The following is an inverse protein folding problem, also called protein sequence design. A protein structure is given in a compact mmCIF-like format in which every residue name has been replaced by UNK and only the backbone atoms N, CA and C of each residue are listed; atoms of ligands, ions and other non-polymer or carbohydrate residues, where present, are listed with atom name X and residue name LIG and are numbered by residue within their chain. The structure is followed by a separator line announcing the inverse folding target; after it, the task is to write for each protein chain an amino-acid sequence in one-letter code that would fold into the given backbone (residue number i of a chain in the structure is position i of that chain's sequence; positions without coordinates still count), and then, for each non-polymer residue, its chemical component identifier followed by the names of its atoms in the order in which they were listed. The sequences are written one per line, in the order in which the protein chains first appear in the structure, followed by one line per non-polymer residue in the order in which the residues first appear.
data_IF_762455457509
#
_entry.id   IF_762455457509
#
_cell.length_a   1.000
_cell.length_b   1.000
_cell.length_c   1.000
_cell.angle_alpha   90.00
_cell.angle_beta   90.00
_cell.angle_gamma   90.00
#
_symmetry.space_group_name_H-M   'P 1'
#
loop_
_entity.id
_entity.type
_entity.pdbx_description
1 polymer ?
#
# COMPACT_ATOMS: atom_id res chain seq x y z
N UNK A 1 -34.81 39.08 -20.03
CA UNK A 1 -33.99 39.35 -20.86
C UNK A 1 -33.10 38.27 -21.06
N UNK A 2 -33.20 37.66 -22.29
CA UNK A 2 -31.92 36.47 -22.76
C UNK A 2 -30.89 37.35 -23.60
N UNK A 3 -29.58 37.54 -23.14
CA UNK A 3 -28.58 38.12 -23.93
C UNK A 3 -28.08 36.52 -24.56
N UNK A 4 -27.76 37.02 -25.64
CA UNK A 4 -27.11 35.90 -26.67
C UNK A 4 -25.50 36.04 -26.19
N UNK A 5 -25.38 34.23 -26.22
CA UNK A 5 -23.65 33.58 -27.59
C UNK A 5 -23.21 34.32 -28.00
N UNK A 6 -21.53 34.38 -27.98
CA UNK A 6 -21.09 34.17 -28.89
C UNK A 6 -19.73 33.30 -28.71
N UNK A 7 -19.44 32.25 -29.41
CA UNK A 7 -18.17 31.40 -29.51
C UNK A 7 -17.37 31.45 -30.61
N UNK A 8 -16.44 31.62 -30.48
CA UNK A 8 -15.78 31.53 -31.73
C UNK A 8 -14.92 30.14 -31.92
N UNK A 9 -15.41 29.48 -32.73
CA UNK A 9 -14.73 28.36 -33.44
C UNK A 9 -13.68 28.30 -34.49
N UNK A 10 -12.40 27.30 -34.55
CA UNK A 10 -11.68 26.59 -35.55
C UNK A 10 -10.07 27.52 -35.89
N UNK A 11 -9.62 26.72 -35.31
CA UNK A 11 -8.01 26.43 -36.62
C UNK A 11 -7.82 25.54 -36.32
N UNK A 12 -8.26 24.42 -37.23
CA UNK A 12 -7.07 23.11 -37.77
C UNK A 12 -5.54 23.42 -37.87
N UNK A 13 -4.86 22.65 -37.56
CA UNK A 13 -3.50 22.91 -37.34
C UNK A 13 -2.75 21.25 -37.59
N UNK A 14 -3.29 20.20 -38.95
CA UNK A 14 -2.47 18.87 -39.19
C UNK A 14 -1.16 19.36 -39.80
N UNK A 15 0.09 19.07 -38.54
CA UNK A 15 1.84 18.94 -38.79
C UNK A 15 1.57 17.73 -38.51
N UNK A 16 2.12 16.89 -39.78
CA UNK A 16 2.90 15.46 -40.06
C UNK A 16 4.05 15.98 -39.70
N UNK A 17 5.01 15.23 -39.15
CA UNK A 17 6.18 15.08 -39.23
C UNK A 17 6.72 13.99 -39.55
N UNK A 18 7.19 13.34 -40.48
CA UNK A 18 7.94 12.20 -41.41
C UNK A 18 9.10 12.42 -41.58
N UNK A 19 9.79 11.96 -40.25
CA UNK A 19 11.22 11.84 -40.14
C UNK A 19 11.62 10.29 -40.41
N UNK A 20 11.97 9.91 -41.86
CA UNK A 20 13.04 9.38 -41.80
C UNK A 20 14.57 9.37 -41.13
N UNK A 21 14.66 7.78 -40.69
CA UNK A 21 16.14 7.35 -39.83
C UNK A 21 17.09 8.46 -40.60
N UNK A 22 18.26 8.31 -39.23
CA UNK A 22 19.60 8.66 -39.46
C UNK A 22 19.80 7.09 -38.69
N UNK A 23 20.46 6.05 -39.37
CA UNK A 23 21.69 5.03 -38.75
C UNK A 23 22.91 5.58 -39.38
N UNK A 24 23.34 5.32 -37.90
CA UNK A 24 24.94 6.28 -38.10
C UNK A 24 25.72 4.97 -37.16
N UNK A 25 25.95 4.08 -38.24
CA UNK A 25 26.83 3.39 -38.09
C UNK A 25 28.25 3.94 -37.19
N UNK A 26 28.51 3.20 -35.59
CA UNK A 26 29.41 3.32 -35.35
C UNK A 26 30.43 1.93 -34.74
N UNK A 27 31.26 1.49 -35.80
CA UNK A 27 31.90 0.68 -35.74
C UNK A 27 32.61 0.43 -34.51
N UNK A 28 32.48 -0.52 -33.84
CA UNK A 28 32.99 -0.91 -32.25
C UNK A 28 33.14 -2.03 -32.47
N UNK A 29 34.08 -2.74 -32.79
CA UNK A 29 34.60 -4.22 -32.66
C UNK A 29 34.01 -4.34 -31.65
N UNK A 30 33.34 -6.13 -31.28
CA UNK A 30 33.53 -6.41 -29.87
C UNK A 30 34.94 -7.31 -29.34
N UNK A 31 35.25 -7.09 -28.00
CA UNK A 31 36.91 -7.89 -28.13
C UNK A 31 36.56 -9.39 -27.70
N UNK A 32 37.16 -10.04 -28.51
CA UNK A 32 37.13 -11.41 -28.10
C UNK A 32 37.47 -12.09 -27.22
N UNK A 33 36.44 -12.45 -26.47
CA UNK A 33 37.14 -13.46 -25.42
C UNK A 33 37.71 -14.71 -26.14
N UNK A 34 39.42 -14.63 -25.54
CA UNK A 34 39.62 -16.19 -25.35
C UNK A 34 39.35 -16.81 -24.43
N UNK A 35 39.13 -18.53 -24.48
CA UNK A 35 39.06 -18.88 -23.00
C UNK A 35 37.62 -19.56 -22.88
N UNK A 36 37.32 -20.81 -22.67
CA UNK A 36 38.11 -21.98 -22.74
C UNK A 36 37.44 -22.43 -21.82
N UNK A 37 36.27 -23.31 -21.00
CA UNK A 37 36.56 -24.25 -20.31
C UNK A 37 34.82 -24.86 -20.54
N UNK A 38 34.87 -26.46 -20.22
CA UNK A 38 33.54 -27.32 -20.98
C UNK A 38 32.60 -27.55 -20.68
N UNK A 39 32.06 -27.59 -21.72
CA UNK A 39 30.06 -27.85 -21.62
C UNK A 39 30.29 -28.94 -20.33
N UNK A 40 29.89 -28.77 -19.10
CA UNK A 40 28.97 -29.57 -18.26
C UNK A 40 28.03 -29.09 -18.10
N UNK A 41 26.75 -30.60 -18.35
CA UNK A 41 25.34 -30.04 -18.21
C UNK A 41 25.12 -29.98 -16.49
N UNK A 42 23.48 -29.47 -16.37
CA UNK A 42 23.44 -29.61 -15.17
C UNK A 42 22.75 -31.04 -14.90
N UNK A 43 23.45 -31.79 -14.20
CA UNK A 43 22.78 -33.09 -13.69
C UNK A 43 21.49 -32.76 -12.33
N UNK A 44 19.90 -33.13 -12.92
CA UNK A 44 18.76 -33.13 -12.07
C UNK A 44 19.10 -33.79 -11.41
N UNK A 45 19.61 -33.71 -10.07
CA UNK A 45 19.56 -34.13 -8.69
C UNK A 45 17.63 -34.44 -8.10
N UNK A 46 17.07 -35.52 -8.69
CA UNK A 46 15.67 -35.75 -8.06
C UNK A 46 16.08 -36.49 -6.66
N UNK A 47 15.63 -35.48 -5.53
CA UNK A 47 15.19 -36.56 -4.26
C UNK A 47 14.10 -37.21 -4.52
N UNK A 48 14.30 -38.54 -4.21
CA UNK A 48 13.64 -39.76 -3.85
C UNK A 48 12.45 -39.63 -2.32
N UNK A 49 11.33 -40.31 -3.38
CA UNK A 49 9.86 -40.82 -2.18
C UNK A 49 10.54 -41.42 -1.02
N UNK A 50 10.44 -40.93 0.06
CA UNK A 50 10.36 -41.45 1.25
C UNK A 50 8.77 -41.54 2.00
N UNK A 51 7.87 -42.43 1.48
CA UNK A 51 6.40 -42.77 2.21
C UNK A 51 6.51 -43.48 3.37
N UNK A 52 5.97 -43.28 4.01
CA UNK A 52 5.46 -44.09 5.18
C UNK A 52 6.21 -44.95 6.04
N UNK A 53 6.06 -45.47 7.38
CA UNK A 53 6.07 -46.29 8.09
C UNK A 53 5.16 -45.84 9.49
N UNK A 54 4.25 -46.58 9.73
CA UNK A 54 2.98 -46.69 11.39
C UNK A 54 3.84 -47.14 12.67
N UNK A 55 2.73 -46.53 13.93
CA UNK A 55 2.03 -46.58 14.72
C UNK A 55 3.31 -47.14 15.77
N UNK A 56 2.78 -46.60 16.95
CA UNK A 56 2.51 -47.68 17.80
C UNK A 56 1.58 -46.66 19.11
N UNK A 57 0.50 -47.48 19.08
CA UNK A 57 0.03 -46.66 21.01
C UNK A 57 -0.23 -47.64 21.95
N UNK A 58 -0.21 -47.67 22.90
CA UNK A 58 -0.62 -48.33 24.32
C UNK A 58 -1.74 -47.79 24.63
N UNK A 59 -2.83 -48.39 25.14
CA UNK A 59 -4.29 -47.58 25.93
C UNK A 59 -3.72 -48.38 27.08
N UNK A 60 -4.70 -47.66 28.31
CA UNK A 60 -4.83 -48.19 29.79
C UNK A 60 -3.93 -47.97 30.59
N UNK A 61 -4.55 -47.83 32.01
CA UNK A 61 -5.84 -46.77 32.32
C UNK A 61 -5.73 -46.45 34.09
N UNK A 62 -6.12 -45.73 34.78
CA UNK A 62 -6.40 -45.17 35.65
C UNK A 62 -5.24 -45.64 37.12
N UNK A 63 -5.73 -44.33 37.73
CA UNK A 63 -5.91 -44.03 39.18
C UNK A 63 -6.47 -42.44 39.63
N UNK A 64 -7.06 -42.12 40.70
CA UNK A 64 -7.74 -41.11 41.40
C UNK A 64 -7.82 -41.58 42.16
N UNK A 65 -7.68 -41.04 43.81
CA UNK A 65 -7.92 -39.56 43.86
C UNK A 65 -7.31 -38.36 44.57
N UNK A 66 -7.85 -37.72 44.47
CA UNK A 66 -8.42 -36.66 45.97
C UNK A 66 -7.06 -35.50 47.04
N UNK A 67 -7.01 -34.03 46.14
CA UNK A 67 -6.20 -32.97 47.51
C UNK A 67 -6.86 -32.21 47.44
N UNK A 68 -8.23 -31.60 47.89
CA UNK A 68 -8.50 -30.27 47.92
C UNK A 68 -8.08 -29.09 47.59
N UNK A 69 -8.36 -28.07 47.15
CA UNK A 69 -7.81 -26.88 46.46
C UNK A 69 -9.01 -25.56 46.42
N UNK A 70 -9.47 -24.86 47.52
CA UNK A 70 -10.04 -24.25 47.53
C UNK A 70 -10.95 -23.55 46.63
N UNK A 71 -12.14 -22.99 46.43
CA UNK A 71 -12.84 -22.44 45.30
C UNK A 71 -12.12 -20.76 45.56
N UNK A 72 -11.89 -20.84 44.33
CA UNK A 72 -11.50 -19.35 43.74
C UNK A 72 -12.91 -18.64 43.28
N UNK A 73 -12.49 -17.13 43.67
CA UNK A 73 -13.79 -16.59 43.06
C UNK A 73 -14.07 -16.74 42.06
N UNK A 74 -15.27 -16.87 41.26
CA UNK A 74 -16.10 -16.07 40.22
C UNK A 74 -15.47 -15.10 39.83
N UNK A 75 -14.30 -14.87 39.06
CA UNK A 75 -14.05 -13.51 38.32
C UNK A 75 -14.87 -13.46 36.83
N UNK A 76 -15.89 -12.32 36.65
CA UNK A 76 -16.82 -11.78 36.04
C UNK A 76 -16.26 -12.64 34.22
N UNK A 77 -17.06 -12.80 33.78
CA UNK A 77 -16.66 -13.89 32.32
C UNK A 77 -16.22 -12.14 31.74
N UNK A 78 -15.50 -11.95 30.72
CA UNK A 78 -15.21 -10.96 29.81
C UNK A 78 -16.24 -10.66 28.80
N UNK A 79 -17.12 -9.62 29.00
CA UNK A 79 -18.39 -9.00 28.30
C UNK A 79 -17.92 -9.15 26.74
N UNK A 80 -18.99 -9.65 26.26
CA UNK A 80 -18.64 -9.56 24.57
C UNK A 80 -18.43 -8.18 24.33
N UNK A 81 -17.48 -7.81 23.23
CA UNK A 81 -17.12 -6.97 22.48
C UNK A 81 -18.28 -6.64 21.58
N UNK A 82 -19.22 -5.06 21.96
CA UNK A 82 -20.27 -4.58 21.99
C UNK A 82 -20.14 -4.65 20.14
N UNK A 83 -20.51 -5.08 19.47
CA UNK A 83 -21.09 -4.91 17.45
C UNK A 83 -21.83 -3.99 17.68
N UNK A 84 -20.65 -2.70 17.80
CA UNK A 84 -21.75 -1.59 17.25
C UNK A 84 -22.19 -1.68 15.31
N UNK A 85 -23.44 -1.60 15.63
CA UNK A 85 -24.04 -1.45 14.25
C UNK A 85 -23.01 -0.27 13.27
N UNK A 86 -22.44 -1.37 11.85
CA UNK A 86 -21.62 -0.22 11.07
C UNK A 86 -22.51 0.98 10.32
N UNK A 87 -23.70 0.52 10.24
CA UNK A 87 -24.74 1.54 10.09
C UNK A 87 -24.93 2.96 10.32
N UNK A 88 -24.48 3.38 11.54
CA UNK A 88 -24.81 4.65 11.90
C UNK A 88 -23.17 5.92 12.24
N UNK A 89 -22.38 4.91 11.50
CA UNK A 89 -20.84 6.20 11.29
C UNK A 89 -21.45 7.20 10.73
N UNK A 90 -21.81 8.16 11.10
CA UNK A 90 -21.99 9.98 10.80
C UNK A 90 -20.54 9.67 9.70
N UNK A 91 -20.96 10.82 8.43
CA UNK A 91 -20.55 10.80 7.25
C UNK A 91 -19.11 11.57 8.24
N UNK A 92 -17.59 11.76 7.33
CA UNK A 92 -16.65 11.62 7.97
C UNK A 92 -16.16 13.02 7.50
N UNK A 93 -16.67 14.05 8.65
CA UNK A 93 -16.70 15.76 7.89
C UNK A 93 -15.60 16.38 7.53
N UNK A 94 -15.68 17.15 6.66
CA UNK A 94 -14.09 17.83 6.63
C UNK A 94 -14.17 17.75 5.09
N UNK A 95 -12.68 18.63 4.33
CA UNK A 95 -12.35 19.02 3.11
C UNK A 95 -10.96 18.51 3.06
N UNK A 96 -10.75 17.60 2.07
CA UNK A 96 -9.27 17.28 2.13
C UNK A 96 -8.47 18.94 1.37
N UNK A 97 -7.47 18.98 1.82
CA UNK A 97 -6.05 19.65 2.50
C UNK A 97 -5.60 19.22 1.02
N UNK A 98 -4.99 19.53 -0.47
CA UNK A 98 -4.25 19.36 -1.40
C UNK A 98 -2.87 19.91 -0.86
N UNK A 99 -1.88 18.86 -0.93
CA UNK A 99 -0.40 18.57 -0.67
C UNK A 99 0.23 18.44 -1.67
N UNK A 100 1.52 18.49 -1.92
CA UNK A 100 2.55 17.87 -3.01
C UNK A 100 3.96 17.78 -1.71
N UNK A 101 4.44 16.95 -0.98
CA UNK A 101 5.37 16.86 -0.33
C UNK A 101 6.04 15.79 -0.19
N UNK A 102 7.27 15.53 -0.38
CA UNK A 102 8.19 14.58 -0.81
C UNK A 102 8.69 15.07 0.78
N UNK A 103 8.98 13.53 1.32
CA UNK A 103 9.58 13.59 2.83
C UNK A 103 10.43 12.13 2.39
N UNK A 104 11.99 12.62 2.55
CA UNK A 104 12.64 11.17 2.34
C UNK A 104 13.48 10.64 3.73
N UNK A 105 13.31 11.58 4.24
CA UNK A 105 13.83 11.90 5.81
C UNK A 105 12.95 12.48 6.73
N UNK A 106 13.21 12.30 8.45
CA UNK A 106 12.66 12.95 9.71
C UNK A 106 13.06 14.27 9.36
N UNK A 107 14.14 15.03 8.63
CA UNK A 107 14.81 16.20 8.14
C UNK A 107 14.29 16.94 7.09
N UNK A 108 12.86 16.00 7.00
CA UNK A 108 12.30 16.95 5.27
C UNK A 108 10.81 17.30 6.15
N UNK A 109 10.26 17.11 7.45
CA UNK A 109 9.33 16.70 8.48
C UNK A 109 8.56 18.61 8.82
N UNK A 110 9.56 19.55 8.18
CA UNK A 110 9.20 21.16 8.52
C UNK A 110 8.31 21.13 7.22
N UNK A 111 8.63 20.25 5.55
CA UNK A 111 7.44 20.83 4.94
C UNK A 111 6.35 20.45 5.08
N UNK A 112 6.31 19.39 6.24
CA UNK A 112 4.22 19.48 6.34
C UNK A 112 4.14 19.83 8.38
N UNK A 113 4.75 20.93 8.38
CA UNK A 113 4.91 21.58 10.07
C UNK A 113 3.54 21.82 10.42
N UNK A 114 2.83 22.14 9.19
CA UNK A 114 0.83 22.60 9.48
C UNK A 114 0.18 22.13 10.08
N UNK A 115 0.86 20.49 9.61
CA UNK A 115 0.04 19.07 9.87
C UNK A 115 0.13 18.48 11.08
N UNK A 116 -0.42 17.90 12.24
CA UNK A 116 -0.93 17.33 13.11
C UNK A 116 0.63 16.68 13.54
N UNK A 117 0.80 17.09 14.76
CA UNK A 117 2.00 16.48 15.55
C UNK A 117 1.69 14.87 15.83
N UNK A 118 1.19 14.24 15.56
CA UNK A 118 0.91 12.86 15.86
C UNK A 118 1.07 12.46 14.29
N UNK A 119 0.36 13.15 12.92
CA UNK A 119 0.68 12.26 11.82
C UNK A 119 2.29 12.98 11.87
N UNK A 120 2.69 13.56 11.73
CA UNK A 120 4.51 14.00 11.73
C UNK A 120 5.22 12.70 12.00
N UNK A 121 4.57 12.60 13.33
CA UNK A 121 5.63 11.98 14.37
C UNK A 121 5.43 9.74 13.18
N UNK A 122 4.15 10.08 13.01
CA UNK A 122 4.02 8.46 11.57
C UNK A 122 4.98 9.27 10.58
N UNK A 123 4.77 10.13 10.12
CA UNK A 123 5.92 9.83 8.74
C UNK A 123 7.04 9.94 9.26
N UNK A 124 8.01 10.48 10.62
CA UNK A 124 9.27 10.23 10.76
C UNK A 124 9.79 8.60 11.20
N UNK A 125 8.63 7.63 11.77
CA UNK A 125 8.87 6.69 11.45
C UNK A 125 8.51 5.83 10.92
N UNK A 126 8.53 6.38 9.37
CA UNK A 126 8.38 5.73 7.99
C UNK A 126 9.41 5.68 6.98
N UNK A 127 9.62 7.57 7.20
CA UNK A 127 10.50 8.25 5.64
C UNK A 127 12.08 7.77 6.32
N UNK A 128 12.79 7.40 5.60
CA UNK A 128 14.10 7.30 5.84
C UNK A 128 14.61 6.07 6.06
N UNK A 129 13.22 5.14 6.77
CA UNK A 129 13.80 3.83 6.99
C UNK A 129 14.06 2.46 5.95
N UNK A 130 15.24 2.07 6.45
CA UNK A 130 15.58 0.88 5.45
C UNK A 130 15.82 -0.61 5.87
N UNK A 131 14.73 -1.08 5.39
CA UNK A 131 14.32 -2.60 5.48
C UNK A 131 15.62 -3.14 5.55
N UNK A 132 15.31 -4.68 5.60
CA UNK A 132 16.61 -5.87 5.93
C UNK A 132 16.85 -6.34 4.17
N UNK A 133 16.05 -5.63 3.06
CA UNK A 133 16.65 -5.80 1.89
C UNK A 133 17.09 -4.73 1.57
N UNK A 134 17.48 -3.18 2.28
CA UNK A 134 18.22 -2.29 1.72
C UNK A 134 17.35 -1.09 1.46
N UNK A 135 15.95 -1.49 1.00
CA UNK A 135 14.92 -0.43 0.23
C UNK A 135 14.99 0.41 1.46
N UNK A 136 15.24 1.99 1.38
CA UNK A 136 14.60 3.16 2.19
C UNK A 136 13.42 3.66 1.77
N UNK A 137 12.32 4.07 2.56
CA UNK A 137 11.25 4.22 2.33
C UNK A 137 11.29 5.71 2.30
N UNK A 138 10.68 6.37 0.95
CA UNK A 138 10.41 7.66 0.57
C UNK A 138 8.60 8.23 0.51
N UNK A 139 8.79 9.35 1.49
CA UNK A 139 6.68 9.31 1.09
C UNK A 139 6.88 10.38 0.25
N UNK A 140 5.81 10.41 -0.61
CA UNK A 140 4.80 11.95 -0.92
C UNK A 140 3.26 11.57 -0.49
N UNK A 141 2.80 13.01 0.16
CA UNK A 141 1.72 13.62 0.34
C UNK A 141 1.30 14.53 -0.14
N UNK A 142 0.45 14.02 -0.56
CA UNK A 142 -0.83 14.75 -1.80
C UNK A 142 -1.87 15.04 -1.06
N UNK A 143 -2.48 14.62 0.26
CA UNK A 143 -3.65 14.90 0.47
C UNK A 143 -3.90 14.45 2.01
N UNK A 144 -4.19 15.64 2.68
CA UNK A 144 -4.65 15.61 3.89
C UNK A 144 -6.54 15.32 4.87
N UNK A 145 -6.68 15.20 5.10
CA UNK A 145 -8.06 15.03 5.51
C UNK A 145 -8.03 15.38 6.79
N UNK A 146 -9.11 16.61 7.62
CA UNK A 146 -8.85 16.67 9.09
C UNK A 146 -9.78 15.67 10.11
N UNK A 147 -10.21 14.73 9.52
CA UNK A 147 -10.84 13.39 9.91
C UNK A 147 -9.78 11.98 10.03
N UNK A 148 -8.43 12.52 9.91
CA UNK A 148 -7.03 11.58 10.53
C UNK A 148 -7.25 10.99 9.25
N UNK A 149 -7.41 11.02 8.20
CA UNK A 149 -6.52 10.48 6.89
C UNK A 149 -5.71 11.22 6.04
N UNK A 150 -4.82 10.89 5.52
CA UNK A 150 -3.85 11.05 4.40
C UNK A 150 -3.71 10.19 3.01
N UNK A 151 -3.45 11.04 1.99
CA UNK A 151 -3.27 9.82 0.65
C UNK A 151 -1.86 10.20 0.22
N UNK A 152 -1.41 9.52 -0.54
CA UNK A 152 -0.27 10.29 -1.34
C UNK A 152 0.69 8.63 -1.76
N UNK A 153 1.93 8.61 -1.85
CA UNK A 153 2.58 7.14 -2.44
C UNK A 153 3.66 6.89 -1.33
N UNK A 154 4.10 5.52 -1.07
CA UNK A 154 5.45 4.87 -0.63
C UNK A 154 6.22 4.53 -1.53
N UNK A 155 7.41 5.26 -1.89
CA UNK A 155 8.27 4.78 -2.71
C UNK A 155 9.62 4.34 -2.16
N UNK A 156 10.38 2.88 -2.15
CA UNK A 156 12.01 3.04 -2.66
C UNK A 156 12.18 2.97 -3.96
N UNK A 157 13.43 3.74 -3.69
CA UNK A 157 14.15 3.98 -4.93
C UNK A 157 14.82 2.40 -4.68
N UNK A 158 14.91 1.92 -6.64
CA UNK A 158 15.13 0.40 -6.77
C UNK A 158 14.35 -0.45 -6.03
N UNK A 159 13.29 -0.37 -5.30
CA UNK A 159 12.88 -1.39 -4.82
C UNK A 159 11.27 -1.19 -5.02
N UNK A 160 10.52 -0.43 -5.52
CA UNK A 160 9.48 0.02 -6.11
C UNK A 160 8.67 0.76 -5.31
N UNK A 161 6.99 0.81 -5.18
CA UNK A 161 6.24 1.55 -4.68
C UNK A 161 4.95 1.53 -4.49
N UNK A 162 4.48 2.10 -4.38
CA UNK A 162 2.44 1.95 -3.86
C UNK A 162 1.95 3.34 -4.05
N UNK A 163 0.53 4.17 -4.50
CA UNK A 163 0.05 4.78 -3.25
C UNK A 163 -0.82 4.41 -2.29
N UNK A 164 -0.87 5.07 -1.33
CA UNK A 164 -1.21 4.38 0.05
C UNK A 164 -1.84 5.57 0.64
N UNK A 165 -3.21 5.42 1.34
CA UNK A 165 -4.07 5.90 2.05
C UNK A 165 -3.43 5.44 3.83
N UNK A 166 -3.38 6.30 4.12
CA UNK A 166 -2.71 6.41 5.83
C UNK A 166 -4.18 7.38 6.74
N UNK A 167 -4.59 6.38 7.51
CA UNK A 167 -5.78 6.80 8.82
C UNK A 167 -5.10 6.59 10.03
N UNK A 168 -5.66 7.26 11.13
CA UNK A 168 -5.79 7.39 12.30
C UNK A 168 -6.91 6.11 12.97
N UNK A 169 -6.61 4.77 12.66
CA UNK A 169 -7.47 4.02 13.27
C UNK A 169 -6.65 3.33 14.64
N UNK A 170 -7.91 3.72 15.86
CA UNK A 170 -7.94 3.32 16.84
C UNK A 170 -6.81 3.93 17.56
N UNK A 171 -6.69 5.71 17.26
CA UNK A 171 -5.40 6.00 18.03
C UNK A 171 -4.38 6.49 17.76
N UNK A 172 -3.65 5.72 16.47
CA UNK A 172 -2.71 5.45 15.54
C UNK A 172 -2.58 5.46 14.43
N UNK A 173 -1.68 6.06 13.24
CA UNK A 173 -1.80 6.00 12.35
C UNK A 173 -1.03 4.71 11.85
N UNK A 174 -1.64 4.35 10.95
CA UNK A 174 -1.11 3.54 10.11
C UNK A 174 -1.39 3.05 8.82
N UNK A 175 -0.86 2.70 7.93
CA UNK A 175 -1.45 2.11 6.20
C UNK A 175 -2.40 1.36 6.30
N UNK A 176 -3.70 2.22 5.51
CA UNK A 176 -5.13 0.94 5.61
C UNK A 176 -5.27 0.78 4.25
N UNK A 177 -4.70 1.25 2.78
CA UNK A 177 -4.75 0.85 2.08
C UNK A 177 -3.39 1.06 1.18
N UNK A 178 -2.59 -0.19 0.53
CA UNK A 178 -1.72 -0.27 -0.06
C UNK A 178 -2.03 -0.18 -1.68
N UNK A 179 -1.77 0.39 -2.89
CA UNK A 179 -2.40 0.28 -4.13
C UNK A 179 -1.04 0.58 -5.09
N UNK A 180 -0.75 -0.80 -5.83
CA UNK A 180 -0.08 -0.98 -6.73
C UNK A 180 -0.91 -0.95 -8.25
N UNK A 181 -2.50 -0.60 -8.09
CA UNK A 181 -3.39 -0.64 -9.24
C UNK A 181 -4.58 0.06 -8.67
N UNK A 182 -5.26 0.46 -9.86
CA UNK A 182 -6.97 0.76 -9.28
C UNK A 182 -7.82 0.19 -8.57
N UNK A 183 -8.39 0.65 -7.79
CA UNK A 183 -8.90 -0.46 -6.40
C UNK A 183 -10.30 -0.02 -7.38
N UNK A 184 -11.32 -0.92 -6.55
CA UNK A 184 -12.80 -0.56 -6.73
C UNK A 184 -13.09 0.40 -5.70
N UNK A 185 -14.49 1.71 -5.94
CA UNK A 185 -14.96 2.30 -5.23
C UNK A 185 -14.93 1.72 -3.71
N UNK A 186 -15.73 0.50 -3.71
CA UNK A 186 -16.35 0.02 -2.40
C UNK A 186 -15.11 -0.18 -1.62
N UNK A 187 -14.01 -0.50 -2.17
CA UNK A 187 -12.75 -0.95 -0.91
C UNK A 187 -12.18 0.47 -0.10
N UNK A 188 -12.56 1.82 -1.04
CA UNK A 188 -12.51 3.05 -0.07
C UNK A 188 -13.60 3.23 0.62
N UNK A 189 -15.01 2.84 0.46
CA UNK A 189 -16.23 3.00 1.18
C UNK A 189 -15.81 2.30 2.27
N UNK A 190 -15.50 0.53 2.09
CA UNK A 190 -15.19 -0.57 3.42
C UNK A 190 -14.36 0.52 4.35
N UNK A 191 -13.17 0.84 4.07
CA UNK A 191 -12.10 1.89 4.87
C UNK A 191 -12.39 3.29 5.23
N UNK A 192 -13.57 3.01 4.97
CA UNK A 192 -14.41 4.76 5.67
C UNK A 192 -13.59 5.99 4.90
N UNK A 193 -12.69 5.93 3.66
CA UNK A 193 -11.90 6.97 2.74
C UNK A 193 -13.02 8.36 2.74
N UNK A 194 -12.39 9.58 3.15
CA UNK A 194 -13.22 10.34 2.65
C UNK A 194 -13.55 10.90 1.46
N UNK A 195 -14.69 11.00 0.75
CA UNK A 195 -14.44 11.16 -0.97
C UNK A 195 -13.79 12.52 -1.59
N UNK A 196 -13.46 12.66 -2.38
CA UNK A 196 -12.82 14.10 -2.85
C UNK A 196 -11.09 14.25 -2.71
N UNK A 197 -10.77 13.51 -2.11
CA UNK A 197 -9.02 13.24 -2.34
C UNK A 197 -8.78 14.17 -3.75
N UNK A 198 -7.49 14.43 -3.82
CA UNK A 198 -6.86 14.81 -4.93
C UNK A 198 -6.04 14.51 -5.87
N UNK A 199 -5.85 13.14 -5.25
CA UNK A 199 -5.46 12.13 -5.96
C UNK A 199 -5.64 11.05 -6.21
N UNK A 200 -6.72 10.13 -5.67
CA UNK A 200 -7.18 8.73 -5.40
C UNK A 200 -8.10 9.16 -6.56
N UNK A 201 -8.62 7.84 -7.38
CA UNK A 201 -8.90 7.53 -8.18
C UNK A 201 -9.20 6.01 -7.82
N UNK A 202 -10.58 5.73 -8.30
CA UNK A 202 -11.36 3.93 -8.13
C UNK A 202 -12.31 3.68 -9.39
N UNK A 203 -12.43 2.57 -9.00
CA UNK A 203 -13.55 1.99 -10.12
C UNK A 203 -14.72 1.77 -10.04
N UNK A 204 -15.56 2.14 -10.73
CA UNK A 204 -16.74 2.51 -10.15
C UNK A 204 -17.25 0.73 -10.69
N UNK A 205 -19.11 0.73 -10.07
CA UNK A 205 -19.20 -0.67 -10.72
C UNK A 205 -19.70 -0.96 -11.97
N UNK A 206 -19.26 0.07 -12.89
CA UNK A 206 -19.20 -0.12 -14.24
C UNK A 206 -17.49 -0.99 -15.12
N UNK A 207 -16.80 -0.38 -14.31
CA UNK A 207 -15.21 -0.93 -14.31
C UNK A 207 -14.76 0.79 -15.19
N UNK A 208 -15.34 1.92 -14.82
CA UNK A 208 -14.89 3.13 -15.20
C UNK A 208 -13.83 3.87 -14.32
N UNK A 209 -12.71 3.82 -14.45
CA UNK A 209 -12.25 5.27 -13.71
C UNK A 209 -12.49 6.24 -12.92
N UNK A 210 -13.22 6.94 -12.05
CA UNK A 210 -13.43 8.13 -11.85
C UNK A 210 -12.43 8.33 -10.42
N UNK A 211 -12.47 9.82 -10.22
CA UNK A 211 -12.49 10.22 -9.01
C UNK A 211 -13.02 10.03 -7.89
N UNK A 212 -12.32 9.36 -6.89
CA UNK A 212 -12.95 9.28 -5.52
C UNK A 212 -13.49 10.30 -4.54
#
# INVERSE_FOLDING_TARGET
MRIKRTVPALALGLLLVAGCGQATDSDTAPPTPTGGEATVAPTLASPEEQASQPQESPSAAESTPEGTEPPAPAGESPSAPVTEDPSTMDPVEGEWTPLDVEVKSADDLDAIADLPEDFRAFVASVAGVTDSYGCTIELTITGFHPAGFASGAEFAPGCGGSMAVWSKAGGSWATVLEMQAVLDCAEFENNFVPKGSPDLTCLDASGEVVAW
#
